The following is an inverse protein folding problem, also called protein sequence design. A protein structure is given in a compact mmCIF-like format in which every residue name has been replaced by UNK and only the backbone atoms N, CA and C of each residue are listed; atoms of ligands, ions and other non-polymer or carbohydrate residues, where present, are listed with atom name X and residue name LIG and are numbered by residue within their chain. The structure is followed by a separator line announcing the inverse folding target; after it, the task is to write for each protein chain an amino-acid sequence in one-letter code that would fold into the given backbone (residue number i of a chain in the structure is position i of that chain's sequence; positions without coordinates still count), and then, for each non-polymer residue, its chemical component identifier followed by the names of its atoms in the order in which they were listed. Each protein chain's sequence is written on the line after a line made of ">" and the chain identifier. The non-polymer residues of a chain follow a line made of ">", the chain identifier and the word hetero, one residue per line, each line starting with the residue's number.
data_IF_304235608059
#
_entry.id   IF_304235608059
#
_cell.length_a   1.000
_cell.length_b   1.000
_cell.length_c   1.000
_cell.angle_alpha   90.00
_cell.angle_beta   90.00
_cell.angle_gamma   90.00
#
_symmetry.space_group_name_H-M   'P 1'
#
loop_
_entity.id
_entity.type
_entity.pdbx_description
1 polymer ?
#
# COMPACT_ATOMS: atom_id res chain seq x y z
N UNK A 1 4.65 -9.52 -1.85
CA UNK A 1 3.87 -8.86 -0.76
C UNK A 1 2.18 -9.09 -1.67
N UNK A 2 1.43 -9.37 -0.94
CA UNK A 2 0.12 -10.01 -1.37
C UNK A 2 -0.78 -9.39 -0.63
N UNK A 3 -2.75 -9.70 -1.31
CA UNK A 3 -3.30 -8.95 -0.65
C UNK A 3 -3.98 -9.30 0.94
N UNK A 4 -4.77 -8.55 1.47
CA UNK A 4 -4.66 -9.83 2.70
C UNK A 4 -6.48 -10.85 2.86
N UNK A 5 -5.27 -11.50 2.10
CA UNK A 5 -6.55 -13.13 1.64
C UNK A 5 -5.97 -14.01 1.86
N UNK A 6 -6.83 -14.71 2.92
CA UNK A 6 -5.73 -16.05 4.06
C UNK A 6 -5.77 -16.88 2.49
N UNK A 7 -6.76 -17.31 1.42
CA UNK A 7 -6.63 -18.51 -0.03
C UNK A 7 -5.19 -18.11 -0.50
N UNK A 8 -5.29 -16.67 -0.50
CA UNK A 8 -3.46 -16.55 -1.16
C UNK A 8 -2.31 -17.12 -0.51
N UNK A 9 -2.30 -16.94 0.99
CA UNK A 9 -1.30 -16.94 1.70
C UNK A 9 -1.39 -18.50 1.54
N UNK A 10 -2.45 -18.98 1.71
CA UNK A 10 -2.32 -20.74 1.64
C UNK A 10 -2.42 -21.34 0.49
N UNK A 11 -2.66 -20.72 -0.58
CA UNK A 11 -2.21 -21.47 -2.05
C UNK A 11 -0.57 -21.32 -1.67
N UNK A 12 -0.29 -20.06 -1.76
CA UNK A 12 1.56 -19.92 -1.94
C UNK A 12 2.28 -20.99 -0.92
N UNK A 13 1.79 -21.13 0.61
CA UNK A 13 2.74 -21.80 0.97
C UNK A 13 2.27 -23.38 0.87
N UNK A 14 1.33 -23.68 0.12
CA UNK A 14 0.95 -25.00 -0.18
C UNK A 14 2.03 -25.15 -1.16
N UNK A 15 1.91 -24.43 -2.40
CA UNK A 15 2.73 -24.74 -3.31
C UNK A 15 4.38 -24.59 -3.16
N UNK A 16 4.74 -23.39 -2.66
CA UNK A 16 5.86 -23.16 -2.58
C UNK A 16 6.68 -23.61 -0.85
N UNK A 17 6.19 -23.72 -0.08
CA UNK A 17 6.50 -23.80 1.39
C UNK A 17 7.61 -24.41 2.10
N UNK A 18 7.57 -26.02 0.61
CA UNK A 18 8.19 -27.25 0.97
C UNK A 18 9.97 -26.47 0.26
N UNK A 19 9.57 -26.11 -0.90
CA UNK A 19 11.38 -26.12 -1.26
C UNK A 19 11.83 -24.78 -1.81
N UNK A 20 10.97 -23.76 -1.04
CA UNK A 20 11.02 -22.36 -1.13
C UNK A 20 11.33 -21.45 0.02
N UNK A 21 12.07 -20.66 0.25
CA UNK A 21 12.64 -20.30 1.36
C UNK A 21 12.17 -18.58 1.37
N UNK A 22 10.73 -18.23 1.72
CA UNK A 22 10.35 -17.27 1.47
C UNK A 22 9.25 -16.24 2.56
N UNK A 23 9.14 -15.02 2.89
CA UNK A 23 8.50 -14.12 3.35
C UNK A 23 6.94 -13.56 2.84
N UNK A 24 6.25 -14.46 3.47
CA UNK A 24 4.81 -13.61 2.80
C UNK A 24 4.68 -12.19 3.75
N UNK A 25 4.87 -11.01 2.77
CA UNK A 25 4.37 -9.96 2.97
C UNK A 25 3.29 -9.10 2.87
N UNK A 26 2.36 -8.54 4.11
CA UNK A 26 1.19 -8.12 3.71
C UNK A 26 1.70 -6.42 2.93
N UNK A 27 0.52 -6.36 2.03
CA UNK A 27 0.79 -4.91 1.41
C UNK A 27 0.50 -4.46 2.22
N UNK A 28 1.14 -3.10 2.19
CA UNK A 28 0.77 -1.71 2.86
C UNK A 28 -0.39 -0.96 2.77
N UNK A 29 -0.49 -0.92 1.37
CA UNK A 29 -2.00 0.10 0.87
C UNK A 29 -2.83 -0.79 0.58
N UNK A 30 -3.29 -2.33 0.92
CA UNK A 30 -4.28 -2.89 1.42
C UNK A 30 -4.26 -2.52 2.93
N UNK A 31 -3.65 -2.63 3.91
CA UNK A 31 -3.92 -2.16 5.03
C UNK A 31 -4.31 -1.03 5.12
N UNK A 32 -3.99 0.38 4.87
CA UNK A 32 -4.63 1.71 4.60
C UNK A 32 -6.32 1.97 3.50
N UNK A 33 -6.15 1.05 2.70
CA UNK A 33 -7.07 0.66 2.14
C UNK A 33 -8.65 0.09 3.21
N UNK A 34 -8.02 -0.73 3.50
CA UNK A 34 -9.09 -1.50 4.55
C UNK A 34 -9.21 -0.66 5.90
N UNK A 35 -8.40 -0.01 6.62
CA UNK A 35 -8.38 1.12 7.64
C UNK A 35 -9.02 2.29 6.79
N UNK A 36 -9.18 2.56 6.33
CA UNK A 36 -9.91 4.16 5.36
C UNK A 36 -10.89 3.71 5.43
N UNK A 37 -11.81 2.25 5.24
CA UNK A 37 -12.87 1.62 5.20
C UNK A 37 -13.63 1.84 6.23
N UNK A 38 -13.26 1.30 7.41
CA UNK A 38 -13.33 1.47 8.81
C UNK A 38 -13.60 2.60 9.55
N UNK A 39 -12.76 3.66 8.69
CA UNK A 39 -12.72 4.95 9.73
C UNK A 39 -14.20 5.60 9.21
N UNK A 40 -14.68 5.76 7.98
CA UNK A 40 -15.89 6.31 7.34
C UNK A 40 -16.65 6.29 8.39
N UNK A 41 -16.79 5.87 9.56
CA UNK A 41 -18.05 6.28 10.64
C UNK A 41 -17.10 7.03 12.14
N UNK A 42 -15.83 7.36 11.42
CA UNK A 42 -15.28 7.70 12.46
C UNK A 42 -14.63 9.76 12.50
N UNK A 43 -15.09 10.47 13.11
CA UNK A 43 -14.76 11.79 13.09
C UNK A 43 -13.39 12.22 12.45
N UNK A 44 -13.53 13.18 11.31
CA UNK A 44 -11.70 12.88 10.70
C UNK A 44 -10.96 13.73 11.80
N UNK A 45 -10.69 14.18 12.36
CA UNK A 45 -9.80 14.37 13.48
C UNK A 45 -9.03 13.15 13.71
N UNK A 46 -9.93 12.29 14.25
CA UNK A 46 -9.26 10.85 15.02
C UNK A 46 -9.19 10.40 13.82
N UNK A 47 -9.72 9.90 12.37
CA UNK A 47 -9.20 9.69 11.45
C UNK A 47 -8.14 9.88 11.23
N UNK A 48 -7.77 11.12 10.92
CA UNK A 48 -6.48 11.59 10.62
C UNK A 48 -5.53 11.27 11.38
N UNK A 49 -5.58 11.21 13.19
CA UNK A 49 -4.83 10.77 13.78
C UNK A 49 -4.35 9.48 13.55
N UNK A 50 -5.38 8.63 13.53
CA UNK A 50 -5.29 6.85 13.30
C UNK A 50 -4.40 7.09 12.12
N UNK A 51 -4.79 7.02 11.26
CA UNK A 51 -3.81 7.09 10.15
C UNK A 51 -2.44 7.76 10.29
N UNK A 52 -1.94 8.97 10.65
CA UNK A 52 -0.69 9.18 11.24
C UNK A 52 0.04 7.99 12.27
N UNK A 53 -0.65 7.67 13.07
CA UNK A 53 0.08 6.33 13.78
C UNK A 53 0.53 5.34 13.18
N UNK A 54 -0.60 4.93 12.08
CA UNK A 54 -0.61 3.46 11.49
C UNK A 54 0.79 3.94 10.57
N UNK A 55 1.00 5.03 9.66
CA UNK A 55 2.42 5.47 9.08
C UNK A 55 3.62 5.07 10.06
N UNK A 56 3.71 5.63 11.00
CA UNK A 56 4.37 5.58 11.97
C UNK A 56 4.46 4.46 12.50
N UNK A 57 3.93 3.61 12.87
CA UNK A 57 4.37 2.10 13.12
C UNK A 57 4.64 1.46 11.64
N UNK A 58 4.22 1.93 10.60
CA UNK A 58 4.87 1.11 9.02
C UNK A 58 6.32 1.53 9.49
N UNK A 59 6.23 2.55 9.19
CA UNK A 59 7.81 3.47 9.17
C UNK A 59 8.79 2.66 10.53
N UNK A 60 8.55 2.28 11.21
CA UNK A 60 8.87 1.64 12.74
C UNK A 60 10.57 1.00 11.91
N UNK A 61 11.62 0.96 12.58
CA UNK A 61 13.03 0.89 12.14
C UNK A 61 13.52 -0.41 12.44
N UNK A 62 12.88 -1.09 13.43
CA UNK A 62 12.99 -2.62 14.01
C UNK A 62 11.21 -3.04 14.21
N UNK A 63 11.53 -4.40 14.72
CA UNK A 63 10.68 -4.98 15.70
C UNK A 63 10.81 -4.40 16.95
N UNK A 64 11.61 -4.50 17.18
CA UNK A 64 11.43 -3.98 19.10
C UNK A 64 11.07 -2.59 18.96
N UNK A 65 11.07 -1.63 18.13
CA UNK A 65 10.77 -0.07 17.90
C UNK A 65 9.11 -0.12 17.85
N UNK A 66 8.83 -0.87 16.90
CA UNK A 66 7.41 -1.48 16.33
C UNK A 66 6.65 -2.11 17.51
N UNK A 67 7.09 -2.81 18.64
CA UNK A 67 6.71 -3.50 19.60
C UNK A 67 6.04 -2.59 20.54
N UNK A 68 7.00 -1.57 20.71
CA UNK A 68 6.97 -0.29 21.47
C UNK A 68 5.66 0.48 21.20
N UNK A 69 5.75 1.30 20.34
CA UNK A 69 5.02 2.10 19.50
C UNK A 69 3.61 1.25 19.52
N UNK A 70 3.58 0.18 19.27
CA UNK A 70 2.05 -0.60 18.59
C UNK A 70 1.09 -0.49 20.25
N UNK A 71 1.66 -0.71 21.02
CA UNK A 71 1.16 -0.78 22.26
C UNK A 71 0.63 0.68 22.97
N UNK A 72 1.69 1.62 22.71
CA UNK A 72 1.42 2.82 23.17
C UNK A 72 -0.03 3.67 22.01
N UNK A 73 0.12 3.14 20.56
CA UNK A 73 -0.90 3.33 19.81
C UNK A 73 -2.12 2.95 20.29
N UNK A 74 -2.10 1.67 20.74
CA UNK A 74 -2.90 0.76 21.08
C UNK A 74 -4.01 1.63 22.59
N UNK A 75 -3.24 1.65 23.74
CA UNK A 75 -3.48 2.12 24.19
C UNK A 75 -4.04 3.79 24.61
N UNK A 76 -3.49 4.57 23.64
CA UNK A 76 -4.07 5.49 22.67
C UNK A 76 -5.32 5.95 22.32
N UNK A 77 -5.58 4.47 21.81
CA UNK A 77 -7.21 4.76 20.67
C UNK A 77 -7.99 3.71 22.36
N UNK A 78 -7.07 3.27 22.98
CA UNK A 78 -8.30 2.53 23.89
C UNK A 78 -8.83 4.15 25.10
N UNK A 79 -8.28 5.15 25.14
CA UNK A 79 -8.81 6.10 25.74
C UNK A 79 -10.22 6.98 24.65
N UNK A 80 -10.81 6.86 23.65
CA UNK A 80 -11.37 7.48 22.50
C UNK A 80 -12.88 6.02 22.48
N UNK A 81 -13.80 6.76 23.38
CA UNK A 81 -14.80 5.99 22.88
C UNK A 81 -14.93 5.76 21.17
N UNK A 82 -15.02 6.54 20.34
CA UNK A 82 -15.10 6.40 18.79
C UNK A 82 -14.13 5.42 18.48
N UNK A 83 -12.99 5.08 18.82
CA UNK A 83 -12.13 4.62 18.40
C UNK A 83 -12.17 3.01 18.87
N UNK A 84 -12.77 2.55 19.94
CA UNK A 84 -12.89 1.39 20.86
C UNK A 84 -12.31 0.04 20.03
N UNK A 85 -14.21 0.76 18.93
CA UNK A 85 -14.06 -0.40 18.11
C UNK A 85 -13.52 -0.96 17.07
N UNK A 86 -13.00 0.25 16.44
CA UNK A 86 -11.68 0.26 15.55
C UNK A 86 -10.22 -0.58 15.98
N UNK A 87 -9.83 -0.29 17.02
CA UNK A 87 -9.09 -0.71 18.02
C UNK A 87 -8.67 -2.11 17.98
N UNK A 88 -9.94 -2.66 18.28
CA UNK A 88 -10.10 -4.04 18.63
C UNK A 88 -10.19 -5.05 17.37
N UNK A 89 -10.83 -4.19 15.81
CA UNK A 89 -10.71 -4.70 14.38
C UNK A 89 -9.20 -4.80 14.04
N UNK A 90 -8.19 -3.80 14.59
CA UNK A 90 -6.88 -3.36 14.06
C UNK A 90 -6.05 -4.17 14.74
N UNK A 91 -6.09 -4.23 16.19
CA UNK A 91 -5.11 -5.21 17.00
C UNK A 91 -5.78 -6.99 16.71
N UNK A 92 -6.97 -6.93 16.13
CA UNK A 92 -7.20 -8.65 16.24
C UNK A 92 -6.59 -8.51 14.02
N UNK A 93 -6.50 -8.07 13.98
CA UNK A 93 -6.52 -8.21 11.61
C UNK A 93 -4.95 -7.48 11.51
N UNK A 94 -4.40 -6.79 11.95
CA UNK A 94 -3.17 -6.38 11.85
C UNK A 94 -2.06 -6.35 12.72
N UNK A 95 -2.40 -6.58 13.89
CA UNK A 95 -1.65 -6.90 14.85
C UNK A 95 -0.82 -8.44 15.35
N UNK A 96 -2.17 -9.07 15.12
CA UNK A 96 -2.12 -10.37 15.72
C UNK A 96 -2.46 -11.72 14.47
N UNK A 97 -3.16 -11.44 13.84
CA UNK A 97 -3.58 -12.45 12.95
C UNK A 97 -2.33 -12.30 11.84
N UNK A 98 -2.26 -13.09 10.88
CA UNK A 98 -1.36 -13.99 9.59
C UNK A 98 -1.18 -12.87 8.73
N UNK A 99 -1.76 -11.68 8.94
CA UNK A 99 -1.49 -10.68 8.23
C UNK A 99 -0.69 -9.53 8.44
N UNK A 100 -0.19 -9.58 9.55
CA UNK A 100 0.59 -8.73 10.48
C UNK A 100 1.88 -8.30 10.08
N UNK A 101 2.44 -8.97 8.69
CA UNK A 101 3.61 -8.56 8.50
C UNK A 101 3.60 -7.11 7.31
N UNK A 102 3.15 -6.37 7.79
CA UNK A 102 2.98 -4.85 6.35
C UNK A 102 4.15 -3.69 6.96
N UNK A 103 4.95 -3.77 7.90
CA UNK A 103 5.83 -3.01 8.28
C UNK A 103 7.39 -3.26 7.53
N UNK A 104 7.90 -1.92 7.40
CA UNK A 104 8.76 -1.58 6.47
C UNK A 104 10.03 -2.31 6.29
N UNK A 105 10.74 -2.53 8.14
CA UNK A 105 11.30 -3.62 8.39
C UNK A 105 11.53 -5.14 8.06
N UNK A 106 10.53 -5.47 7.64
CA UNK A 106 10.38 -6.82 7.00
C UNK A 106 10.93 -6.84 5.58
N UNK A 107 11.21 -5.45 4.80
CA UNK A 107 11.64 -5.90 3.29
C UNK A 107 13.05 -5.43 3.16
N UNK A 108 13.95 -7.14 3.20
CA UNK A 108 15.17 -6.77 2.70
C UNK A 108 15.61 -5.56 2.11
N UNK A 109 16.77 -4.80 1.99
CA UNK A 109 17.31 -3.78 1.69
C UNK A 109 17.03 -4.14 -0.08
N UNK A 110 17.19 -3.14 -0.69
CA UNK A 110 16.86 -3.47 -2.37
C UNK A 110 15.80 -3.57 -2.76
N UNK A 111 15.23 -4.34 -1.70
CA UNK A 111 13.42 -4.42 -2.25
C UNK A 111 12.82 -3.20 -2.02
N UNK A 112 10.87 -3.79 -2.89
CA UNK A 112 10.47 -2.14 -2.54
C UNK A 112 9.75 -2.42 -1.30
N UNK A 113 9.74 -1.52 -0.31
CA UNK A 113 9.18 -1.44 0.87
C UNK A 113 7.64 -0.73 0.76
N UNK A 114 6.90 -0.79 -0.65
CA UNK A 114 5.98 -0.47 -1.09
C UNK A 114 5.67 -0.70 -2.27
N UNK A 115 4.11 -1.31 -2.22
CA UNK A 115 3.72 -1.65 -3.46
C UNK A 115 3.01 -0.74 -4.55
N UNK A 116 3.07 0.23 -4.06
CA UNK A 116 2.66 1.66 -4.16
C UNK A 116 2.54 1.76 -6.10
N UNK A 117 3.31 1.33 -6.44
CA UNK A 117 3.72 1.38 -8.04
C UNK A 117 3.15 0.18 -8.92
N UNK A 118 2.97 -0.79 -7.93
CA UNK A 118 1.77 -1.60 -8.68
C UNK A 118 0.32 -1.81 -8.69
N UNK A 119 -0.15 -0.68 -7.61
CA UNK A 119 -1.15 -0.56 -7.38
C UNK A 119 -2.01 0.90 -8.03
N UNK A 120 -0.97 1.71 -8.25
CA UNK A 120 -1.29 2.55 -9.03
C UNK A 120 -1.23 2.50 -10.51
N UNK A 121 -0.56 1.40 -10.88
CA UNK A 121 -0.76 0.85 -12.26
C UNK A 121 -1.95 0.06 -12.45
N UNK A 122 -2.67 -0.29 -11.31
CA UNK A 122 -3.95 -1.42 -11.33
C UNK A 122 -5.01 -0.19 -11.13
N UNK A 123 -4.62 0.70 -10.44
CA UNK A 123 -5.36 2.26 -10.25
C UNK A 123 -5.71 2.87 -11.84
N UNK A 124 -4.63 2.93 -13.09
CA UNK A 124 -4.61 3.67 -14.18
C UNK A 124 -5.52 2.72 -14.97
N UNK A 125 -4.81 1.83 -14.74
CA UNK A 125 -5.45 0.40 -16.08
C UNK A 125 -7.25 0.44 -15.44
N UNK A 126 -7.91 0.49 -14.51
CA UNK A 126 -9.12 0.44 -14.10
C UNK A 126 -9.38 2.05 -14.25
N UNK A 127 -8.73 2.73 -14.42
CA UNK A 127 -9.78 4.60 -14.61
C UNK A 127 -9.23 4.32 -16.14
N UNK A 128 -8.55 4.34 -16.84
CA UNK A 128 -8.25 4.45 -18.12
C UNK A 128 -8.64 3.65 -19.15
N UNK A 129 -8.83 2.64 -18.64
CA UNK A 129 -9.02 1.53 -20.08
C UNK A 129 -10.27 0.57 -19.78
N UNK A 130 -10.49 0.03 -18.87
CA UNK A 130 -11.08 -0.85 -18.51
C UNK A 130 -12.20 -0.10 -18.05
N UNK A 131 -12.44 1.41 -17.32
CA UNK A 131 -13.72 2.45 -17.20
C UNK A 131 -14.42 1.14 -15.56
N UNK A 132 -13.40 0.40 -15.01
CA UNK A 132 -13.73 -0.35 -13.69
C UNK A 132 -15.11 -1.17 -14.18
N UNK A 133 -14.98 -1.71 -15.84
CA UNK A 133 -15.79 -2.69 -15.97
C UNK A 133 -15.22 -3.93 -16.31
N UNK A 134 -16.12 -4.90 -16.07
CA UNK A 134 -15.84 -6.49 -16.63
C UNK A 134 -15.89 -6.69 -17.75
N UNK A 135 -15.17 -6.92 -19.01
CA UNK A 135 -14.96 -6.95 -20.62
C UNK A 135 -14.51 -8.24 -20.95
N UNK A 136 -15.22 -8.88 -21.93
CA UNK A 136 -14.96 -9.84 -22.83
C UNK A 136 -13.83 -9.94 -22.86
N UNK A 137 -12.62 -11.03 -23.07
CA UNK A 137 -11.13 -11.76 -23.13
C UNK A 137 -10.60 -10.94 -24.02
N UNK A 138 -11.31 -10.93 -25.90
CA UNK A 138 -10.93 -9.87 -26.88
C UNK A 138 -10.43 -8.52 -26.92
N UNK A 139 -11.94 -7.56 -25.83
CA UNK A 139 -11.60 -6.49 -25.26
C UNK A 139 -10.72 -6.07 -24.74
N UNK A 140 -10.77 -7.21 -23.78
CA UNK A 140 -9.75 -6.73 -22.89
C UNK A 140 -7.96 -7.20 -23.32
N UNK A 141 -7.80 -7.84 -24.03
CA UNK A 141 -6.77 -7.93 -24.64
C UNK A 141 -6.14 -6.50 -25.39
N UNK A 142 -7.39 -6.35 -26.55
CA UNK A 142 -6.92 -5.05 -27.24
C UNK A 142 -6.94 -3.71 -26.11
N UNK A 143 -7.89 -3.47 -24.83
CA UNK A 143 -7.53 -2.13 -23.91
C UNK A 143 -6.02 -2.13 -23.06
N UNK A 144 -5.25 -3.48 -22.48
CA UNK A 144 -4.35 -3.99 -22.36
C UNK A 144 -3.47 -3.68 -23.30
N UNK A 145 -3.01 -3.68 -24.36
CA UNK A 145 -2.50 -3.33 -25.41
C UNK A 145 -2.37 -2.53 -25.26
N UNK A 146 -3.46 -1.39 -25.80
CA UNK A 146 -3.71 0.00 -26.16
C UNK A 146 -2.60 0.55 -24.88
N UNK A 147 -2.85 0.04 -23.38
CA UNK A 147 -2.00 0.53 -22.49
C UNK A 147 -0.66 0.15 -22.35
N UNK A 148 0.01 -0.49 -23.12
CA UNK A 148 1.22 -1.02 -23.15
C UNK A 148 2.10 -0.60 -23.96
N UNK A 149 1.21 -0.01 -25.15
CA UNK A 149 1.50 1.36 -26.34
C UNK A 149 1.72 2.39 -25.60
N UNK A 150 0.48 3.21 -25.12
CA UNK A 150 0.44 4.41 -24.26
C UNK A 150 1.59 4.85 -23.19
N UNK A 151 1.96 3.02 -22.78
CA UNK A 151 3.19 3.62 -21.17
C UNK A 151 4.45 3.09 -21.44
N UNK A 152 4.47 3.09 -23.38
CA UNK A 152 5.95 2.05 -23.79
C UNK A 152 6.54 3.82 -24.45
N UNK A 153 5.82 4.71 -24.48
CA UNK A 153 6.08 6.08 -24.90
C UNK A 153 6.41 6.81 -23.77
N UNK A 154 8.25 7.16 -24.48
CA UNK A 154 9.38 7.89 -23.03
C UNK A 154 8.08 9.45 -22.63
N UNK A 155 7.53 9.85 -21.50
CA UNK A 155 7.40 11.51 -21.64
C UNK A 155 7.80 12.63 -22.33
N UNK A 156 7.31 13.04 -23.63
CA UNK A 156 7.85 13.86 -24.64
C UNK A 156 8.71 15.20 -23.43
N UNK A 157 9.35 15.43 -22.99
CA UNK A 157 9.93 16.40 -22.08
C UNK A 157 9.86 17.76 -23.25
N UNK A 158 8.91 18.12 -22.77
CA UNK A 158 8.73 19.33 -24.06
C UNK A 158 10.26 20.40 -23.68
N UNK A 159 11.28 20.18 -24.63
CA UNK A 159 12.18 20.75 -24.67
C UNK A 159 12.36 22.80 -24.67
N UNK A 160 11.29 22.73 -24.08
CA UNK A 160 11.08 24.37 -23.99
C UNK A 160 11.34 25.08 -22.53
N UNK A 161 12.15 24.84 -21.50
CA UNK A 161 12.23 25.29 -20.39
C UNK A 161 14.11 25.13 -20.20
N UNK A 162 14.42 24.71 -20.59
CA UNK A 162 16.06 24.79 -20.38
C UNK A 162 16.93 26.23 -21.27
N UNK A 163 16.21 27.07 -21.94
CA UNK A 163 17.01 28.35 -22.57
C UNK A 163 16.42 29.62 -22.31
N UNK A 164 15.74 29.38 -20.59
CA UNK A 164 15.58 30.50 -20.17
C UNK A 164 16.82 30.83 -18.82
N UNK A 165 17.53 29.65 -18.59
CA UNK A 165 17.93 29.68 -17.19
C UNK A 165 19.74 29.77 -17.34
N UNK A 166 20.23 30.15 -18.99
CA UNK A 166 21.50 30.35 -18.81
C UNK A 166 21.75 31.45 -19.33
N UNK A 167 21.02 32.86 -19.18
CA UNK A 167 21.39 34.24 -19.86
C UNK A 167 21.35 34.73 -18.35
N UNK A 168 21.51 34.84 -17.22
CA UNK A 168 21.02 35.46 -16.04
C UNK A 168 22.16 34.89 -15.20
N UNK A 169 23.65 34.54 -15.44
CA UNK A 169 24.58 34.82 -14.45
C UNK A 169 26.20 34.59 -15.40
N UNK A 170 25.76 35.97 -15.59
CA UNK A 170 27.48 36.23 -16.36
C UNK A 170 26.94 38.39 -16.12
N UNK A 171 27.19 38.23 -14.75
CA UNK A 171 28.63 39.74 -14.12
C UNK A 171 28.59 39.21 -13.02
#
# INVERSE_FOLDING_TARGET
>A
MADAEAAQQNAVVRVFGADCEFVYLMCFYHVMAKVHEKLKSVPDRLSEQVMADIYDLHFATTSAVYDEQVKQVLTKWSGDEHLVGFKDYFERTWVTSAFWRWQCFHTPSGFATTNNPVEQFNRLIKRDYTLRTKHKIGTLVQLLADCCQHQSVPPRYSRNCLSQLNSSKLE
#
